data_IF_042634614456
#
_entry.id   IF_042634614456
#
_cell.length_a   1.000
_cell.length_b   1.000
_cell.length_c   1.000
_cell.angle_alpha   90.00
_cell.angle_beta   90.00
_cell.angle_gamma   90.00
#
_symmetry.space_group_name_H-M   'P 1'
#
loop_
_entity.id
_entity.type
_entity.pdbx_description
1 polymer ?
#
# COMPACT_ATOMS: atom_id res chain seq x y z
N UNK A 1 14.98 3.73 15.07
CA UNK A 1 15.01 4.52 14.84
C UNK A 1 14.16 5.56 14.89
N UNK A 2 14.09 6.76 14.94
CA UNK A 2 13.30 7.70 14.85
C UNK A 2 13.08 8.34 13.54
N UNK A 3 12.01 8.61 13.09
CA UNK A 3 11.83 9.47 11.67
C UNK A 3 10.52 10.70 12.11
N UNK A 4 11.03 11.88 11.84
CA UNK A 4 10.19 13.39 11.97
C UNK A 4 9.46 13.44 10.65
N UNK A 5 8.19 13.50 11.06
CA UNK A 5 7.56 14.21 9.58
C UNK A 5 6.50 15.60 10.47
N UNK A 6 6.77 15.93 9.58
CA UNK A 6 5.68 17.12 9.64
C UNK A 6 4.13 17.11 8.96
N UNK A 7 3.39 17.39 9.69
CA UNK A 7 1.86 16.98 9.61
C UNK A 7 0.98 18.81 9.57
N UNK A 8 0.30 18.33 8.85
CA UNK A 8 -0.67 19.52 8.53
C UNK A 8 -1.36 19.93 9.85
N UNK A 9 -2.47 21.30 10.25
CA UNK A 9 -2.92 21.54 11.57
C UNK A 9 -3.88 20.45 11.70
N UNK A 10 -4.34 20.32 10.48
CA UNK A 10 -6.05 19.37 10.29
C UNK A 10 -5.30 17.94 11.02
N UNK A 11 -4.56 17.19 10.24
CA UNK A 11 -4.02 16.15 10.47
C UNK A 11 -4.05 15.65 12.04
N UNK A 12 -2.92 17.04 12.71
CA UNK A 12 -2.43 16.99 14.01
C UNK A 12 -3.89 17.14 14.74
N UNK A 13 -4.82 17.82 14.59
CA UNK A 13 -6.21 18.30 15.18
C UNK A 13 -6.73 16.69 15.07
N UNK A 14 -6.98 15.94 13.71
CA UNK A 14 -7.71 14.84 14.00
C UNK A 14 -6.90 13.75 15.18
N UNK A 15 -5.11 13.47 14.84
CA UNK A 15 -4.81 12.51 15.39
C UNK A 15 -4.81 13.03 17.00
N UNK A 16 -4.99 14.37 17.84
CA UNK A 16 -5.34 14.96 18.83
C UNK A 16 -6.40 14.14 19.92
N UNK A 17 -7.62 14.62 18.69
CA UNK A 17 -8.81 14.40 18.94
C UNK A 17 -8.92 12.26 18.92
N UNK A 18 -8.93 11.70 17.98
CA UNK A 18 -8.75 10.45 17.83
C UNK A 18 -7.93 9.47 19.14
N UNK A 19 -6.58 10.17 19.29
CA UNK A 19 -5.84 10.22 20.66
C UNK A 19 -6.46 10.16 22.20
N UNK A 20 -7.41 11.37 22.04
CA UNK A 20 -7.78 11.69 23.14
C UNK A 20 -9.29 10.62 23.74
N UNK A 21 -10.05 10.51 22.31
CA UNK A 21 -11.03 9.33 22.81
C UNK A 21 -10.92 8.08 23.11
N UNK A 22 -9.53 7.43 22.72
CA UNK A 22 -9.29 6.59 22.65
C UNK A 22 -8.31 6.04 23.67
N UNK A 23 -7.62 7.28 24.51
CA UNK A 23 -6.81 6.69 25.56
C UNK A 23 -5.28 6.14 24.96
N UNK A 24 -4.86 6.19 23.66
CA UNK A 24 -3.70 5.94 22.81
C UNK A 24 -3.21 7.03 22.48
N UNK A 25 -2.26 7.27 22.20
CA UNK A 25 -1.15 7.89 22.10
C UNK A 25 -0.99 8.57 20.38
N UNK A 26 -0.87 9.61 20.03
CA UNK A 26 -0.88 10.12 18.27
C UNK A 26 -0.01 9.41 17.39
N UNK A 27 1.53 8.22 18.20
CA UNK A 27 2.23 7.77 17.56
C UNK A 27 1.81 6.30 17.45
N UNK A 28 0.76 6.04 18.13
CA UNK A 28 0.05 4.80 18.17
C UNK A 28 -0.72 4.61 16.41
N UNK A 29 -1.79 5.93 16.52
CA UNK A 29 -2.09 5.92 15.03
C UNK A 29 -1.13 6.13 13.77
N UNK A 30 -0.25 7.05 14.23
CA UNK A 30 0.34 7.46 12.54
C UNK A 30 0.92 5.71 12.47
N UNK A 31 2.03 4.95 13.57
CA UNK A 31 2.11 3.34 13.24
C UNK A 31 1.03 3.17 12.43
N UNK A 32 0.25 2.83 13.19
CA UNK A 32 -1.22 2.42 12.45
C UNK A 32 -1.49 2.75 11.01
N UNK A 33 -1.62 3.56 10.59
CA UNK A 33 -1.90 4.27 9.01
C UNK A 33 -0.69 3.98 8.38
N UNK A 34 0.52 4.03 9.11
CA UNK A 34 1.67 3.36 7.72
C UNK A 34 1.66 2.16 7.62
N UNK A 35 1.31 1.19 8.39
CA UNK A 35 1.29 -0.24 8.70
C UNK A 35 0.02 -0.33 7.94
N UNK A 36 -0.89 0.34 7.63
CA UNK A 36 -2.03 0.07 6.47
C UNK A 36 -2.07 0.63 5.32
N UNK A 37 -1.19 1.26 4.83
CA UNK A 37 -0.68 2.15 3.87
C UNK A 37 0.24 1.40 3.06
N UNK A 38 1.12 0.53 4.13
CA UNK A 38 2.31 0.05 3.53
C UNK A 38 1.83 -1.32 2.14
N UNK A 39 1.25 -2.11 2.48
CA UNK A 39 0.32 -2.98 1.91
C UNK A 39 -0.15 -2.91 0.90
N UNK A 40 -1.12 -1.22 0.77
CA UNK A 40 -1.26 -1.02 -0.37
C UNK A 40 -0.46 -0.24 -1.47
N UNK A 41 0.29 0.34 -1.06
CA UNK A 41 1.85 1.01 -1.76
C UNK A 41 2.74 -0.39 -2.66
N UNK A 42 3.23 -1.69 -1.25
CA UNK A 42 3.60 -2.44 -1.93
C UNK A 42 3.36 -2.81 -3.07
N UNK A 43 1.74 -3.20 -2.96
CA UNK A 43 1.04 -3.88 -4.15
C UNK A 43 1.01 -2.79 -5.54
N UNK A 44 0.89 -2.15 -5.34
CA UNK A 44 1.20 -0.55 -5.99
C UNK A 44 1.98 -1.21 -7.38
N UNK A 45 3.62 -0.66 -6.48
CA UNK A 45 4.88 -0.59 -6.79
C UNK A 45 4.98 -1.74 -7.36
N UNK A 46 4.68 -3.18 -6.87
CA UNK A 46 4.87 -4.26 -7.56
C UNK A 46 4.28 -4.50 -8.78
N UNK A 47 2.90 -4.02 -9.05
CA UNK A 47 2.70 -4.15 -10.34
C UNK A 47 3.19 -3.80 -11.96
N UNK A 48 3.41 -2.63 -11.02
CA UNK A 48 4.27 -2.05 -11.73
C UNK A 48 5.82 -2.04 -12.71
N UNK A 49 6.23 -2.88 -11.56
CA UNK A 49 7.24 -3.54 -11.34
C UNK A 49 6.92 -4.45 -12.47
N UNK A 50 6.45 -5.80 -12.18
CA UNK A 50 5.89 -6.64 -12.72
C UNK A 50 5.88 -6.56 -13.94
N UNK A 51 5.01 -5.93 -14.52
CA UNK A 51 4.60 -5.74 -15.94
C UNK A 51 5.82 -5.02 -16.59
N UNK A 52 6.65 -4.16 -15.90
CA UNK A 52 7.88 -4.15 -16.59
C UNK A 52 9.07 -4.56 -16.86
N UNK A 53 9.03 -5.54 -15.76
CA UNK A 53 10.02 -7.13 -15.73
C UNK A 53 10.04 -8.00 -16.63
N UNK A 54 8.71 -7.81 -17.06
CA UNK A 54 7.81 -8.98 -18.12
C UNK A 54 8.29 -8.56 -19.86
N UNK A 55 7.85 -6.90 -19.41
CA UNK A 55 7.82 -6.37 -20.86
C UNK A 55 9.12 -6.40 -21.81
N UNK A 56 10.41 -5.93 -20.68
CA UNK A 56 11.61 -6.09 -20.85
C UNK A 56 12.44 -7.75 -21.01
N UNK A 57 11.89 -8.44 -20.44
CA UNK A 57 12.10 -10.06 -20.59
C UNK A 57 11.61 -10.76 -22.16
N UNK A 58 11.04 -9.93 -22.84
CA UNK A 58 10.28 -10.43 -24.48
C UNK A 58 10.01 -11.45 -24.14
N UNK A 59 9.45 -11.92 -23.47
CA UNK A 59 9.04 -13.44 -23.04
C UNK A 59 7.21 -12.78 -24.05
N UNK A 60 6.73 -13.94 -24.53
CA UNK A 60 5.47 -13.98 -25.50
C UNK A 60 4.28 -14.00 -24.39
N UNK A 61 3.17 -13.35 -24.46
CA UNK A 61 2.12 -13.30 -23.73
C UNK A 61 1.28 -13.82 -24.24
N UNK A 62 0.27 -14.48 -23.97
CA UNK A 62 -0.66 -15.71 -23.93
C UNK A 62 -2.31 -14.67 -23.90
N UNK A 63 -3.04 -14.22 -24.49
CA UNK A 63 -4.39 -13.73 -24.05
C UNK A 63 -4.76 -14.93 -22.66
N UNK A 64 -5.72 -14.15 -21.74
CA UNK A 64 -6.06 -14.95 -20.48
C UNK A 64 -7.41 -15.78 -20.83
N UNK A 65 -8.11 -15.86 -22.09
CA UNK A 65 -9.01 -16.96 -22.78
C UNK A 65 -8.33 -18.11 -22.83
N UNK A 66 -7.19 -18.18 -23.60
CA UNK A 66 -6.57 -19.64 -23.76
C UNK A 66 -6.19 -19.94 -22.47
N UNK A 67 -5.36 -18.87 -21.59
CA UNK A 67 -5.19 -20.17 -20.07
C UNK A 67 -6.51 -20.52 -19.24
N UNK A 68 -7.60 -20.14 -19.53
CA UNK A 68 -8.76 -20.00 -18.89
C UNK A 68 -9.17 -21.62 -19.41
N UNK A 69 -9.38 -21.73 -20.68
CA UNK A 69 -9.91 -22.78 -21.68
C UNK A 69 -9.16 -24.12 -21.13
N UNK A 70 -7.34 -23.42 -21.40
CA UNK A 70 -6.68 -24.81 -20.58
C UNK A 70 -7.11 -25.82 -19.17
N UNK A 71 -7.54 -24.49 -17.97
CA UNK A 71 -7.37 -24.58 -17.30
C UNK A 71 -8.91 -25.09 -16.41
N UNK A 72 -9.96 -25.73 -17.16
CA UNK A 72 -11.30 -25.77 -17.42
C UNK A 72 -11.89 -24.78 -16.33
N UNK A 73 -11.97 -23.44 -16.32
CA UNK A 73 -12.51 -22.28 -15.55
C UNK A 73 -13.00 -21.20 -15.86
#
# INVERSE_FOLDING_TARGET
>A
MAISIRLTPEDEARLTELARRTGRSKTFYMRAAIHELLDDLEERYWADSVVRDWEEAGKPSRPAEQLWDELDV
#
